data_IF_755574029871
#
_entry.id   IF_755574029871
#
_cell.length_a   1.000
_cell.length_b   1.000
_cell.length_c   1.000
_cell.angle_alpha   90.00
_cell.angle_beta   90.00
_cell.angle_gamma   90.00
#
_symmetry.space_group_name_H-M   'P 1'
#
loop_
_entity.id
_entity.type
_entity.pdbx_description
1 polymer ?
#
# COMPACT_ATOMS: atom_id res chain seq x y z
N UNK A 1 10.14 -22.30 4.20
CA UNK A 1 8.78 -21.41 3.96
C UNK A 1 8.76 -20.33 4.71
N UNK A 2 8.89 -19.14 4.59
CA UNK A 2 8.76 -18.07 5.35
C UNK A 2 7.28 -17.58 5.83
N UNK A 3 7.66 -17.68 7.20
CA UNK A 3 6.36 -17.10 7.77
C UNK A 3 6.22 -15.56 7.58
N UNK A 4 5.08 -15.71 7.58
CA UNK A 4 4.43 -13.57 7.37
C UNK A 4 4.58 -12.62 8.45
N UNK A 5 5.18 -11.44 8.81
CA UNK A 5 5.70 -10.72 9.72
C UNK A 5 5.25 -9.65 9.26
N UNK A 6 3.98 -8.95 10.13
CA UNK A 6 3.51 -7.64 9.50
C UNK A 6 4.56 -6.16 10.12
N UNK A 7 4.90 -5.92 8.67
CA UNK A 7 5.60 -4.61 8.69
C UNK A 7 5.22 -3.50 9.39
N UNK A 8 3.89 -3.40 9.36
CA UNK A 8 3.01 -2.13 9.33
C UNK A 8 2.48 -1.61 10.86
N UNK A 9 2.83 -0.73 11.31
CA UNK A 9 2.05 0.24 12.18
C UNK A 9 0.67 0.94 11.66
N UNK A 10 0.63 1.44 10.63
CA UNK A 10 -0.06 2.40 10.53
C UNK A 10 -0.13 2.31 8.80
N UNK A 11 -1.45 2.70 8.13
CA UNK A 11 -1.47 3.16 6.65
C UNK A 11 -2.47 4.18 7.14
N UNK A 12 -2.19 5.44 6.41
CA UNK A 12 -2.88 6.32 6.32
C UNK A 12 -3.10 7.00 4.93
N UNK A 13 -4.93 7.09 4.79
CA UNK A 13 -5.31 7.39 3.05
C UNK A 13 -5.76 8.45 3.21
N UNK A 14 -5.51 10.20 3.23
CA UNK A 14 -6.41 11.24 3.22
C UNK A 14 -6.27 11.38 4.70
N UNK A 15 -7.68 11.57 5.06
CA UNK A 15 -7.73 11.45 6.81
C UNK A 15 -8.48 10.40 7.40
N UNK A 16 -8.52 8.83 6.32
CA UNK A 16 -8.59 7.97 7.01
C UNK A 16 -7.28 7.07 7.78
N UNK A 17 -7.08 6.64 8.68
CA UNK A 17 -6.39 5.70 9.56
C UNK A 17 -6.24 3.94 9.19
N UNK A 18 -5.75 2.88 8.98
CA UNK A 18 -6.12 1.89 9.33
C UNK A 18 -4.71 1.41 10.09
N UNK A 19 -5.22 1.08 11.34
CA UNK A 19 -4.44 0.12 12.09
C UNK A 19 -3.46 -0.65 11.15
N UNK A 20 -2.22 -0.93 12.05
CA UNK A 20 -1.34 -2.13 11.23
C UNK A 20 -1.75 -3.61 11.96
N UNK A 21 -3.04 -3.49 12.82
CA UNK A 21 -3.32 -4.98 13.48
C UNK A 21 -4.22 -5.30 12.10
N UNK A 22 -4.94 -4.76 11.39
CA UNK A 22 -5.51 -5.13 10.45
C UNK A 22 -4.41 -5.83 9.21
N UNK A 23 -3.20 -5.69 9.51
CA UNK A 23 -2.48 -6.56 8.41
C UNK A 23 -1.44 -7.28 8.84
N UNK A 24 -2.02 -8.26 10.66
CA UNK A 24 -1.48 -9.29 11.22
C UNK A 24 -1.64 -10.76 10.50
N UNK A 25 -2.44 -11.11 9.64
CA UNK A 25 -2.87 -12.33 9.27
C UNK A 25 -2.04 -12.21 7.40
N UNK A 26 -2.53 -11.10 6.87
CA UNK A 26 -2.66 -10.72 5.43
C UNK A 26 -1.75 -9.21 5.51
N UNK A 27 -1.20 -9.52 4.31
CA UNK A 27 -0.19 -8.00 3.97
C UNK A 27 -1.41 -7.42 2.94
N UNK A 28 -2.15 -8.16 2.81
CA UNK A 28 -3.04 -6.50 2.01
C UNK A 28 -4.31 -6.78 2.34
N UNK A 29 -5.13 -5.54 2.32
CA UNK A 29 -6.66 -4.63 2.58
C UNK A 29 -7.10 -4.31 1.48
N UNK A 30 -8.51 -4.52 1.46
CA UNK A 30 -9.36 -3.75 0.78
C UNK A 30 -9.89 -2.45 1.11
N UNK A 31 -9.92 -1.72 -0.10
CA UNK A 31 -10.24 -0.26 0.57
C UNK A 31 -11.71 -0.37 -0.36
N UNK A 32 -12.60 0.65 0.19
CA UNK A 32 -13.47 0.87 -0.39
C UNK A 32 -13.17 2.26 -1.52
N UNK A 33 -13.51 1.79 -3.17
CA UNK A 33 -12.87 2.44 -4.43
C UNK A 33 -13.74 3.82 -3.92
N UNK A 34 -15.25 3.67 -4.02
CA UNK A 34 -16.02 5.03 -4.57
C UNK A 34 -15.71 5.85 -3.07
N UNK A 35 -15.33 5.43 -2.19
CA UNK A 35 -15.01 6.79 -0.68
C UNK A 35 -13.72 7.01 -1.29
N UNK A 36 -12.97 6.84 -2.08
CA UNK A 36 -11.76 7.73 -2.56
C UNK A 36 -11.71 8.07 -4.56
N UNK A 37 -12.67 7.56 -4.84
CA UNK A 37 -12.74 7.82 -6.14
C UNK A 37 -13.00 9.16 -6.97
N UNK A 38 -11.41 9.24 -8.10
CA UNK A 38 -11.20 10.59 -8.76
C UNK A 38 -10.82 11.69 -7.56
N UNK A 39 -10.34 11.41 -6.38
CA UNK A 39 -9.87 12.28 -5.36
C UNK A 39 -8.07 12.14 -5.80
N UNK A 40 -7.76 13.21 -4.86
CA UNK A 40 -6.51 12.99 -4.99
C UNK A 40 -5.95 13.09 -3.53
N UNK A 41 -5.27 12.06 -3.03
CA UNK A 41 -4.88 11.65 -1.59
C UNK A 41 -3.18 11.58 -1.02
N UNK A 42 -3.08 11.89 -0.14
CA UNK A 42 -1.88 11.49 0.35
C UNK A 42 -1.63 10.32 1.59
N UNK A 43 -0.78 9.39 1.10
CA UNK A 43 -1.26 7.69 1.10
C UNK A 43 0.81 7.64 2.00
N UNK A 44 0.14 7.26 2.85
CA UNK A 44 1.29 7.25 4.33
C UNK A 44 1.20 5.42 4.71
N UNK A 45 2.35 4.95 4.33
CA UNK A 45 2.86 3.85 5.31
C UNK A 45 3.69 4.20 6.18
N UNK A 46 3.29 4.05 8.04
CA UNK A 46 4.09 3.98 8.48
C UNK A 46 4.43 2.57 9.47
N UNK A 47 5.74 2.25 9.02
CA UNK A 47 6.40 0.59 9.48
C UNK A 47 7.22 0.57 10.60
N UNK A 48 6.90 -0.52 11.19
CA UNK A 48 7.73 -1.03 12.53
C UNK A 48 9.42 -0.64 12.44
N UNK A 49 9.68 -0.32 13.58
CA UNK A 49 11.23 -0.29 13.78
C UNK A 49 11.96 -1.48 13.11
N UNK A 50 12.81 -1.34 12.45
CA UNK A 50 13.79 -2.15 11.62
C UNK A 50 13.29 -2.61 10.43
N UNK A 51 12.22 -2.25 9.46
CA UNK A 51 11.78 -2.57 7.99
C UNK A 51 11.71 -0.89 7.71
N UNK A 52 11.70 -0.95 6.34
CA UNK A 52 12.09 0.45 5.72
C UNK A 52 11.20 -0.07 4.04
N UNK A 53 10.88 1.30 3.12
CA UNK A 53 10.42 0.75 2.48
C UNK A 53 11.68 0.73 1.17
N UNK A 54 11.52 -0.12 0.30
CA UNK A 54 11.76 -0.51 -0.70
C UNK A 54 11.59 0.04 -1.79
N UNK A 55 10.70 -0.34 -2.01
CA UNK A 55 9.78 0.59 -3.40
C UNK A 55 8.28 0.28 -2.78
N UNK A 56 7.97 1.76 -3.79
CA UNK A 56 6.65 1.42 -3.54
C UNK A 56 6.02 1.80 -5.04
N UNK A 57 4.68 1.45 -5.24
CA UNK A 57 4.21 2.07 -6.56
C UNK A 57 2.83 1.85 -6.84
N UNK A 58 2.00 2.51 -7.99
CA UNK A 58 0.27 2.34 -7.74
C UNK A 58 0.53 1.15 -9.15
N UNK A 59 -0.82 0.97 -9.59
CA UNK A 59 -1.37 0.03 -10.57
C UNK A 59 -2.64 0.18 -11.12
N UNK A 60 -3.43 0.35 -12.13
CA UNK A 60 -4.70 0.30 -12.24
C UNK A 60 -4.88 0.31 -13.84
N UNK A 61 -6.07 -0.12 -14.17
CA UNK A 61 -6.79 -0.62 -15.43
C UNK A 61 -7.40 1.13 -16.06
N UNK A 62 -7.00 1.21 -17.24
CA UNK A 62 -7.72 2.16 -18.00
C UNK A 62 -7.72 1.98 -19.51
N UNK A 63 -9.61 1.76 -19.17
CA UNK A 63 -10.17 1.15 -20.36
C UNK A 63 -9.19 -0.39 -20.53
N UNK A 64 -8.80 -0.48 -21.89
CA UNK A 64 -8.04 -1.47 -22.14
C UNK A 64 -6.82 -1.92 -21.64
N UNK A 65 -6.04 -0.41 -20.97
CA UNK A 65 -4.40 -0.36 -20.76
C UNK A 65 -4.13 -0.50 -19.30
N UNK A 66 -3.11 -1.54 -19.36
CA UNK A 66 -2.19 -1.16 -17.63
C UNK A 66 -1.89 -0.58 -17.71
N UNK A 67 -1.97 0.52 -16.28
CA UNK A 67 -0.77 1.73 -15.99
C UNK A 67 -0.28 1.49 -14.63
N UNK A 68 1.26 1.55 -14.39
CA UNK A 68 2.08 1.50 -13.09
C UNK A 68 2.52 2.44 -13.26
N UNK A 69 3.33 3.11 -12.05
CA UNK A 69 4.31 3.73 -11.65
C UNK A 69 5.06 3.53 -10.56
N UNK A 70 6.16 4.46 -9.98
CA UNK A 70 6.68 4.25 -8.75
C UNK A 70 6.55 5.60 -7.78
N UNK A 71 6.01 5.53 -6.88
CA UNK A 71 5.45 6.47 -5.89
C UNK A 71 6.22 6.73 -4.32
N UNK A 72 6.70 7.79 -4.43
CA UNK A 72 7.37 7.91 -2.86
C UNK A 72 6.56 7.60 -1.39
N UNK A 73 6.57 7.12 -0.72
CA UNK A 73 5.75 6.98 0.54
C UNK A 73 5.38 8.36 1.05
N UNK A 74 4.10 8.78 0.92
CA UNK A 74 3.39 10.18 1.79
C UNK A 74 3.13 11.13 0.32
N UNK A 75 3.27 10.40 -0.93
CA UNK A 75 2.45 11.31 -1.91
C UNK A 75 1.74 11.90 -1.91
N UNK A 76 0.96 12.62 -2.88
CA UNK A 76 -0.40 12.66 -2.99
C UNK A 76 -0.90 11.94 -4.32
N UNK A 77 -1.71 10.87 -4.21
CA UNK A 77 -2.21 10.21 -5.43
C UNK A 77 -3.79 10.19 -5.87
N UNK A 78 -3.43 10.76 -7.04
CA UNK A 78 -4.77 10.69 -7.74
C UNK A 78 -5.44 9.06 -7.77
N UNK A 79 -6.60 8.49 -7.01
CA UNK A 79 -7.50 7.38 -7.31
C UNK A 79 -8.17 7.55 -8.32
N UNK A 80 -7.78 7.05 -9.38
CA UNK A 80 -9.26 6.59 -10.73
C UNK A 80 -8.70 5.51 -11.49
N UNK A 81 -9.53 5.15 -12.88
CA UNK A 81 -8.94 3.66 -13.02
C UNK A 81 -9.99 2.66 -12.08
N UNK A 82 -9.59 1.66 -12.91
CA UNK A 82 -10.17 0.76 -12.08
C UNK A 82 -9.26 -0.56 -11.90
N UNK A 83 -9.50 -1.14 -11.09
CA UNK A 83 -8.74 -2.32 -10.33
C UNK A 83 -7.43 -1.81 -10.12
N UNK A 84 -7.28 -0.90 -8.86
CA UNK A 84 -6.61 -0.05 -9.01
C UNK A 84 -6.01 -0.62 -7.59
N UNK A 85 -4.38 -0.47 -7.25
CA UNK A 85 -3.41 -1.44 -6.33
C UNK A 85 -2.45 -0.50 -6.18
N UNK A 86 -2.05 -0.29 -4.40
CA UNK A 86 -1.12 0.45 -4.16
C UNK A 86 -0.01 -0.53 -3.75
N UNK A 87 1.19 -0.87 -4.12
CA UNK A 87 1.81 -2.13 -2.97
C UNK A 87 2.81 -1.46 -3.05
N UNK A 88 3.46 -1.34 -1.56
CA UNK A 88 4.66 -1.22 -0.73
C UNK A 88 5.48 -2.78 -0.39
N UNK A 89 6.65 -2.43 -1.34
CA UNK A 89 7.44 -3.64 -1.04
C UNK A 89 8.61 -3.17 0.48
N UNK A 90 8.82 -3.79 1.41
CA UNK A 90 9.27 -3.60 2.71
C UNK A 90 10.04 -4.37 2.94
N UNK A 91 11.24 -4.11 3.47
CA UNK A 91 12.41 -4.72 3.92
C UNK A 91 12.87 -4.84 5.00
N UNK A 92 12.89 -6.18 6.19
CA UNK A 92 13.65 -5.74 7.57
C UNK A 92 15.09 -5.81 7.57
N UNK A 93 15.83 -4.69 7.96
CA UNK A 93 16.98 -4.56 8.08
C UNK A 93 17.76 -5.29 8.91
N UNK A 94 17.46 -6.26 9.66
CA UNK A 94 18.27 -7.49 10.26
C UNK A 94 18.36 -8.39 9.62
N UNK A 95 16.86 -9.50 9.17
CA UNK A 95 16.59 -10.27 8.56
C UNK A 95 16.59 -10.66 6.75
N UNK A 96 16.33 -9.35 6.35
CA UNK A 96 16.53 -9.43 4.91
C UNK A 96 15.29 -10.15 4.66
N UNK A 97 13.98 -10.34 5.78
CA UNK A 97 12.67 -10.82 5.21
C UNK A 97 11.95 -9.14 4.39
N UNK A 98 11.55 -9.67 3.40
CA UNK A 98 11.06 -8.86 1.77
C UNK A 98 9.51 -9.27 2.05
N UNK A 99 8.51 -8.36 2.61
CA UNK A 99 7.14 -8.61 2.33
C UNK A 99 6.74 -7.41 1.31
N UNK A 100 5.63 -7.87 0.73
CA UNK A 100 4.96 -6.86 -0.16
C UNK A 100 3.47 -6.69 0.41
N UNK A 101 3.21 -5.59 1.01
CA UNK A 101 1.97 -4.68 1.26
C UNK A 101 0.83 -4.50 0.22
N UNK A 102 -0.20 -4.97 0.41
CA UNK A 102 -0.96 -4.00 -1.03
C UNK A 102 -2.52 -3.61 -0.49
N UNK A 103 -2.92 -2.20 -1.17
CA UNK A 103 -4.01 -1.63 -0.84
C UNK A 103 -4.71 -1.87 -2.29
N UNK A 104 -5.69 -2.84 -2.14
CA UNK A 104 -6.94 -2.77 -3.35
C UNK A 104 -8.02 -2.24 -3.09
N UNK A 105 -8.17 -0.97 -3.89
CA UNK A 105 -8.94 -0.18 -4.27
C UNK A 105 -10.40 -0.76 -4.94
N UNK A 106 -11.54 -1.61 -4.25
CA UNK A 106 -12.20 -2.44 -4.93
C UNK A 106 -14.06 -1.47 -4.52
#
# INVERSE_FOLDING_TARGET
VRKYTNPVVSVKIGNTSISGKRFDKEAYRVIPYSKFAKKKVKVTFKLKKGWYMKKQGLSYMEKSWFKSEDVNNGSTIPINGTDFKICADVVNEKTGQQERVLLWFK
#
